data_IF_537070653101
#
_entry.id   IF_537070653101
#
_cell.length_a   1.000
_cell.length_b   1.000
_cell.length_c   1.000
_cell.angle_alpha   90.00
_cell.angle_beta   90.00
_cell.angle_gamma   90.00
#
_symmetry.space_group_name_H-M   'P 1'
#
loop_
_entity.id
_entity.type
_entity.pdbx_description
1 polymer ?
#
# COMPACT_ATOMS: atom_id res chain seq x y z
N UNK A 1 6.74 -20.74 3.33
CA UNK A 1 7.58 -20.21 4.24
C UNK A 1 9.43 -19.71 4.00
N UNK A 2 9.93 -20.00 3.21
CA UNK A 2 11.40 -19.09 2.79
C UNK A 2 10.45 -17.54 2.07
N UNK A 3 10.36 -17.94 1.30
CA UNK A 3 9.76 -16.79 0.62
C UNK A 3 8.71 -15.85 1.89
N UNK A 4 7.97 -15.94 2.63
CA UNK A 4 7.50 -15.20 3.34
C UNK A 4 8.65 -14.37 4.57
N UNK A 5 9.36 -15.25 4.28
CA UNK A 5 10.76 -14.79 5.69
C UNK A 5 12.05 -14.32 4.76
N UNK A 6 12.12 -13.70 3.84
CA UNK A 6 12.65 -13.19 2.99
C UNK A 6 11.75 -12.12 2.19
N UNK A 7 10.55 -11.86 2.15
CA UNK A 7 9.76 -10.84 2.02
C UNK A 7 9.75 -9.93 2.83
N UNK A 8 8.99 -10.18 3.86
CA UNK A 8 8.53 -9.62 5.37
C UNK A 8 9.89 -8.35 5.53
N UNK A 9 11.34 -8.61 5.91
CA UNK A 9 11.84 -8.00 6.13
C UNK A 9 12.36 -7.23 5.24
N UNK A 10 12.56 -7.59 3.76
CA UNK A 10 12.90 -7.07 3.06
C UNK A 10 11.97 -5.67 2.92
N UNK A 11 10.76 -5.83 2.69
CA UNK A 11 9.50 -4.82 2.52
C UNK A 11 9.61 -3.64 3.45
N UNK A 12 10.04 -4.70 4.90
CA UNK A 12 10.08 -3.24 5.77
C UNK A 12 11.38 -2.46 5.86
N UNK A 13 12.17 -3.18 5.33
CA UNK A 13 13.53 -2.95 5.06
C UNK A 13 13.67 -1.84 3.98
N UNK A 14 12.84 -1.75 2.94
CA UNK A 14 12.58 -0.88 2.00
C UNK A 14 12.02 0.48 2.47
N UNK A 15 10.22 -0.12 3.27
CA UNK A 15 9.70 1.11 3.59
C UNK A 15 10.66 1.82 4.60
N UNK A 16 11.18 0.87 5.91
CA UNK A 16 12.12 1.83 7.46
C UNK A 16 12.98 2.87 6.30
N UNK A 17 13.91 2.01 5.09
CA UNK A 17 14.72 2.74 4.75
C UNK A 17 13.90 4.48 4.00
N UNK A 18 13.02 4.22 3.11
CA UNK A 18 12.38 5.26 2.78
C UNK A 18 11.66 6.29 3.81
N UNK A 19 11.59 5.95 5.07
CA UNK A 19 10.95 7.02 5.69
C UNK A 19 12.44 7.50 6.55
N UNK A 20 13.55 6.87 6.59
CA UNK A 20 14.48 7.05 7.19
C UNK A 20 15.13 8.48 6.26
N UNK A 21 15.15 8.42 4.77
CA UNK A 21 15.95 9.31 4.19
C UNK A 21 14.95 10.13 3.87
N UNK A 22 13.75 10.10 4.24
CA UNK A 22 12.37 11.29 4.02
C UNK A 22 12.53 12.29 5.46
N UNK A 23 13.46 11.24 6.61
CA UNK A 23 13.45 12.19 7.65
C UNK A 23 14.57 12.81 7.77
N UNK A 24 15.50 12.35 7.14
CA UNK A 24 17.17 12.63 6.90
C UNK A 24 16.81 13.94 6.52
N UNK A 25 16.04 14.38 5.48
CA UNK A 25 15.89 15.33 4.80
C UNK A 25 16.97 15.42 3.54
N UNK A 26 17.23 14.28 3.04
CA UNK A 26 17.83 14.10 1.19
C UNK A 26 16.90 14.25 0.16
N UNK A 27 17.69 14.25 -0.80
CA UNK A 27 16.81 14.57 -2.00
C UNK A 27 15.73 13.81 -1.98
N UNK A 28 14.30 14.08 -2.55
CA UNK A 28 13.35 13.41 -2.23
C UNK A 28 13.49 12.10 -3.75
N UNK A 29 13.93 12.30 -4.06
CA UNK A 29 14.46 11.48 -5.77
C UNK A 29 14.43 9.57 -4.79
N UNK A 30 15.16 9.76 -3.69
CA UNK A 30 15.48 8.68 -2.75
C UNK A 30 14.88 7.71 -2.68
N UNK A 31 13.91 8.68 -1.15
CA UNK A 31 12.51 8.03 -0.93
C UNK A 31 11.58 7.23 -1.91
N UNK A 32 11.14 8.12 -3.33
CA UNK A 32 10.70 7.77 -4.44
C UNK A 32 11.36 6.23 -4.64
N UNK A 33 12.35 6.77 -5.21
CA UNK A 33 13.38 5.34 -5.50
C UNK A 33 12.92 4.07 -4.81
N UNK A 34 13.32 4.20 -3.35
CA UNK A 34 12.66 3.17 -2.60
C UNK A 34 10.96 2.99 -2.77
N UNK A 35 10.28 3.72 -2.52
CA UNK A 35 8.56 3.50 -2.48
C UNK A 35 8.48 2.33 -4.07
N UNK A 36 9.10 3.07 -4.99
CA UNK A 36 9.27 1.96 -6.41
C UNK A 36 9.69 0.76 -6.50
N UNK A 37 10.78 0.90 -5.78
CA UNK A 37 11.73 -0.31 -5.40
C UNK A 37 10.75 -1.58 -4.46
N UNK A 38 9.67 -1.32 -3.80
CA UNK A 38 9.22 -1.96 -3.05
C UNK A 38 8.17 -2.51 -4.50
N UNK A 39 8.36 -2.77 -5.83
CA UNK A 39 7.12 -3.22 -7.20
C UNK A 39 8.45 -4.41 -6.94
N UNK A 40 9.98 -4.49 -6.93
CA UNK A 40 10.90 -5.76 -7.08
C UNK A 40 10.52 -7.21 -6.37
N UNK A 41 9.88 -6.51 -5.21
CA UNK A 41 9.77 -7.83 -4.24
C UNK A 41 7.97 -8.61 -5.00
N UNK A 42 7.54 -7.90 -6.03
CA UNK A 42 6.89 -9.05 -6.80
C UNK A 42 7.51 -9.71 -8.07
N UNK A 43 8.96 -9.23 -8.35
CA UNK A 43 9.62 -10.93 -8.84
C UNK A 43 9.29 -11.99 -9.06
N UNK A 44 8.63 -12.54 -10.34
CA UNK A 44 8.46 -14.15 -10.18
C UNK A 44 7.38 -14.71 -9.44
N UNK A 45 6.33 -13.75 -9.18
CA UNK A 45 4.98 -13.41 -9.81
C UNK A 45 4.49 -13.62 -10.42
N UNK A 46 3.42 -14.07 -10.90
CA UNK A 46 1.80 -13.70 -11.97
C UNK A 46 1.32 -13.15 -11.45
N UNK A 47 0.79 -12.43 -12.85
CA UNK A 47 0.00 -11.41 -12.40
C UNK A 47 -1.22 -11.72 -11.32
N UNK A 48 -1.47 -12.89 -11.98
CA UNK A 48 -3.14 -13.62 -11.24
C UNK A 48 -2.65 -14.03 -9.57
N UNK A 49 -1.43 -14.42 -9.76
CA UNK A 49 -1.12 -14.39 -7.77
C UNK A 49 -1.27 -13.06 -6.99
N UNK A 50 -0.83 -12.08 -7.73
CA UNK A 50 -0.59 -10.59 -7.13
C UNK A 50 -2.38 -10.69 -6.91
N UNK A 51 -3.28 -10.95 -8.12
CA UNK A 51 -4.41 -9.81 -8.44
C UNK A 51 -4.52 -8.79 -9.32
N UNK A 52 -3.65 -8.25 -9.74
CA UNK A 52 -3.56 -8.08 -11.21
C UNK A 52 -4.07 -8.54 -12.77
N UNK A 53 -5.28 -9.28 -12.25
CA UNK A 53 -5.89 -9.80 -13.77
C UNK A 53 -6.61 -8.43 -14.71
N UNK A 54 -6.33 -8.02 -15.64
CA UNK A 54 -7.22 -7.53 -16.56
C UNK A 54 -8.65 -7.75 -17.25
N UNK A 55 -9.38 -8.92 -16.50
CA UNK A 55 -10.75 -9.27 -16.19
C UNK A 55 -11.79 -7.70 -15.56
N UNK A 56 -12.24 -7.52 -16.44
CA UNK A 56 -13.66 -6.45 -15.56
C UNK A 56 -12.64 -4.94 -15.14
N UNK A 57 -11.62 -4.52 -15.86
CA UNK A 57 -11.23 -3.35 -15.27
C UNK A 57 -11.64 -2.47 -15.17
N UNK A 58 -12.68 -2.23 -15.85
CA UNK A 58 -13.67 -1.00 -15.34
C UNK A 58 -14.60 -1.12 -13.90
N UNK A 59 -14.87 -2.47 -13.65
CA UNK A 59 -15.01 -2.66 -12.73
C UNK A 59 -13.80 -2.09 -10.71
N UNK A 60 -13.19 -2.72 -11.41
CA UNK A 60 -12.12 -2.72 -10.70
C UNK A 60 -11.03 -1.58 -10.38
N UNK A 61 -11.07 -0.77 -11.52
CA UNK A 61 -11.09 1.08 -11.12
C UNK A 61 -12.39 1.48 -10.05
N UNK A 62 -13.77 1.24 -10.77
CA UNK A 62 -14.80 1.68 -9.81
C UNK A 62 -14.66 0.83 -8.32
N UNK A 63 -14.67 -0.41 -8.05
CA UNK A 63 -13.88 -0.40 -7.15
C UNK A 63 -12.91 0.28 -6.55
N UNK A 64 -11.84 0.45 -6.58
CA UNK A 64 -10.90 1.79 -6.66
C UNK A 64 -11.35 2.95 -6.07
N UNK A 65 -12.39 3.31 -6.71
CA UNK A 65 -12.76 4.93 -6.40
C UNK A 65 -13.65 4.98 -5.26
N UNK A 66 -14.32 3.63 -4.91
CA UNK A 66 -15.16 2.96 -3.69
C UNK A 66 -14.05 3.21 -2.82
N UNK A 67 -12.89 2.34 -2.48
CA UNK A 67 -12.50 2.29 -1.76
C UNK A 67 -11.27 3.24 -1.28
N UNK A 68 -11.36 4.60 -2.27
CA UNK A 68 -11.07 6.24 -2.18
C UNK A 68 -11.67 6.69 -1.61
N UNK A 69 -12.73 6.69 -1.83
CA UNK A 69 -13.74 7.60 -1.51
C UNK A 69 -13.99 6.97 0.51
N UNK A 70 -13.96 6.00 0.50
CA UNK A 70 -13.86 5.41 2.25
C UNK A 70 -12.76 5.98 3.10
N UNK A 71 -11.26 5.81 2.45
CA UNK A 71 -10.27 6.08 2.90
C UNK A 71 -10.37 7.56 3.06
N UNK A 72 -10.55 8.20 2.30
CA UNK A 72 -10.84 9.86 2.23
C UNK A 72 -11.76 10.51 3.40
N UNK A 73 -12.98 9.75 4.10
CA UNK A 73 -13.90 9.92 4.91
C UNK A 73 -13.33 11.03 6.22
N UNK A 74 -11.94 10.43 6.62
CA UNK A 74 -10.91 10.92 7.85
C UNK A 74 -10.78 12.55 7.17
N UNK A 75 -10.06 12.48 5.97
CA UNK A 75 -9.70 14.03 5.47
C UNK A 75 -11.07 14.88 5.18
N UNK A 76 -11.94 14.22 4.81
CA UNK A 76 -13.10 15.27 4.36
C UNK A 76 -13.99 15.58 5.25
N UNK A 77 -13.66 15.04 6.85
CA UNK A 77 -14.55 15.85 8.46
C UNK A 77 -13.69 16.35 9.17
N UNK A 78 -12.67 16.60 8.38
CA UNK A 78 -11.27 17.46 8.79
C UNK A 78 -10.76 18.69 8.16
N UNK A 79 -11.74 18.61 6.72
CA UNK A 79 -11.18 19.53 5.60
C UNK A 79 -11.66 21.04 6.05
N UNK A 80 -10.56 21.89 5.70
CA UNK A 80 -10.36 23.36 5.95
C UNK A 80 -9.75 24.16 4.95
N UNK A 81 -9.78 23.18 3.81
CA UNK A 81 -9.52 23.37 1.88
C UNK A 81 -8.26 23.18 2.57
N UNK A 82 -8.06 22.34 1.53
CA UNK A 82 -6.91 21.73 1.13
C UNK A 82 -6.00 22.66 -0.15
N UNK A 83 -4.22 22.53 0.50
CA UNK A 83 -3.72 22.94 -0.77
C UNK A 83 -3.63 21.66 -2.03
N UNK A 84 -3.60 22.03 -3.02
CA UNK A 84 -3.16 21.03 -4.36
C UNK A 84 -1.81 20.37 -4.26
N UNK A 85 -1.42 19.11 -3.78
CA UNK A 85 -0.50 18.97 -4.12
C UNK A 85 0.45 19.24 -5.11
N UNK A 86 1.72 19.91 -4.85
CA UNK A 86 2.64 20.21 -5.99
C UNK A 86 2.96 18.93 -7.21
N UNK A 87 2.72 19.42 -8.42
CA UNK A 87 3.14 18.26 -9.28
C UNK A 87 4.37 17.17 -8.93
N UNK A 88 5.14 17.45 -8.82
CA UNK A 88 6.27 16.62 -8.09
C UNK A 88 5.74 15.62 -6.75
N UNK A 89 5.17 16.19 -5.72
CA UNK A 89 4.31 15.59 -4.66
C UNK A 89 3.55 14.61 -5.02
N UNK A 90 3.00 15.27 -5.87
CA UNK A 90 1.22 13.95 -6.70
C UNK A 90 2.26 12.65 -7.10
N UNK A 91 2.88 12.89 -7.96
CA UNK A 91 3.78 12.48 -8.56
C UNK A 91 4.20 10.99 -7.51
N UNK A 92 5.38 11.98 -6.75
CA UNK A 92 5.96 10.99 -5.52
C UNK A 92 4.81 9.98 -4.78
N UNK A 93 3.84 10.47 -3.98
CA UNK A 93 2.60 9.77 -3.75
C UNK A 93 2.23 8.33 -4.36
N UNK A 94 1.91 9.03 -5.90
CA UNK A 94 1.32 7.65 -6.77
C UNK A 94 2.57 7.05 -7.04
N UNK A 95 3.88 6.47 -7.01
CA UNK A 95 4.99 5.90 -6.79
C UNK A 95 4.80 5.02 -5.52
N UNK A 96 4.93 5.93 -4.96
CA UNK A 96 4.71 5.41 -3.40
C UNK A 96 3.64 4.04 -2.87
N UNK A 97 2.37 5.06 -3.50
CA UNK A 97 1.29 3.74 -3.06
C UNK A 97 0.99 2.45 -4.37
N UNK A 98 1.81 3.17 -5.35
CA UNK A 98 2.08 1.91 -5.92
C UNK A 98 2.79 0.51 -5.68
N UNK A 99 3.83 1.31 -5.22
CA UNK A 99 5.12 0.58 -4.64
C UNK A 99 4.80 -0.48 -3.35
N UNK A 100 3.61 0.54 -2.81
CA UNK A 100 3.06 -0.27 -1.55
C UNK A 100 2.41 -1.12 -1.76
N UNK A 101 1.19 -0.93 -2.51
CA UNK A 101 0.47 -1.95 -2.47
C UNK A 101 0.46 -3.25 -3.42
N UNK A 102 1.52 -3.12 -4.05
CA UNK A 102 2.53 -4.35 -4.97
C UNK A 102 3.07 -5.35 -3.72
N UNK A 103 4.10 -4.70 -2.95
CA UNK A 103 4.65 -5.47 -1.75
C UNK A 103 3.63 -5.66 -0.92
N UNK A 104 2.56 -5.25 -0.48
CA UNK A 104 2.02 -5.54 0.94
C UNK A 104 0.47 -6.18 0.59
N UNK A 105 -0.20 -5.64 -0.76
CA UNK A 105 -1.21 -6.69 -0.71
C UNK A 105 -0.66 -7.53 -2.01
N UNK A 106 -0.17 -7.06 -3.06
CA UNK A 106 0.48 -8.27 -3.86
C UNK A 106 1.06 -9.54 -3.73
N UNK A 107 2.88 -9.01 -3.24
CA UNK A 107 3.66 -10.03 -2.92
C UNK A 107 3.15 -10.83 -1.58
N UNK A 108 3.47 -9.95 -0.46
CA UNK A 108 3.45 -10.51 0.93
C UNK A 108 2.47 -10.79 1.26
N UNK A 109 1.24 -10.75 0.92
CA UNK A 109 -0.43 -11.35 1.06
C UNK A 109 -0.14 -12.25 0.30
N UNK A 110 0.36 -12.70 -0.85
CA UNK A 110 0.47 -13.92 -1.75
C UNK A 110 0.88 -14.92 -0.91
N UNK A 111 2.49 -14.19 -0.68
CA UNK A 111 2.92 -15.16 0.56
C UNK A 111 2.49 -15.78 2.23
N UNK A 112 1.54 -14.89 2.48
CA UNK A 112 1.11 -15.30 3.57
C UNK A 112 -0.23 -16.05 3.51
N UNK A 113 -0.81 -15.97 2.67
CA UNK A 113 -1.81 -16.80 1.93
C UNK A 113 -1.29 -18.17 1.45
N UNK A 114 -0.31 -18.41 0.84
CA UNK A 114 0.59 -20.01 0.57
C UNK A 114 0.68 -20.33 2.02
N UNK A 115 0.65 -19.93 2.99
CA UNK A 115 1.00 -20.50 4.20
C UNK A 115 0.22 -20.77 5.62
N UNK A 116 -0.60 -19.71 5.35
CA UNK A 116 -2.01 -19.60 6.23
C UNK A 116 -3.32 -19.38 6.15
N UNK A 117 -3.87 -19.36 4.69
CA UNK A 117 -5.05 -18.95 4.03
C UNK A 117 -5.49 -17.19 4.06
N UNK A 118 -6.42 -17.22 3.90
CA UNK A 118 -6.94 -15.64 3.49
C UNK A 118 -6.85 -14.77 5.05
N UNK A 119 -7.44 -15.47 6.19
CA UNK A 119 -7.01 -14.63 7.44
C UNK A 119 -5.89 -14.03 7.97
N UNK A 120 -4.79 -15.27 7.68
CA UNK A 120 -2.94 -14.95 7.50
C UNK A 120 -2.93 -13.68 6.57
N UNK A 121 -3.56 -14.09 5.39
CA UNK A 121 -2.84 -12.96 4.35
C UNK A 121 -3.76 -11.67 4.59
N UNK A 122 -4.82 -11.32 4.94
CA UNK A 122 -5.45 -10.45 5.28
C UNK A 122 -4.97 -9.27 6.30
N UNK A 123 -4.59 -10.30 8.00
CA UNK A 123 -4.39 -9.53 8.89
C UNK A 123 -3.00 -9.43 8.78
N UNK A 124 -1.93 -10.54 8.53
CA UNK A 124 -1.00 -10.26 8.67
C UNK A 124 -0.45 -9.08 7.12
N UNK A 125 -1.08 -9.29 6.15
CA UNK A 125 -0.05 -7.65 5.59
C UNK A 125 -0.63 -6.67 5.81
N UNK A 126 -1.93 -6.50 6.45
CA UNK A 126 -2.32 -5.09 7.32
C UNK A 126 -1.06 -4.87 8.63
N UNK A 127 -0.57 -5.97 9.91
CA UNK A 127 -0.16 -5.68 10.69
C UNK A 127 0.93 -5.19 10.40
N UNK A 128 1.84 -5.46 9.13
CA UNK A 128 3.22 -5.69 8.73
C UNK A 128 2.98 -4.27 7.87
N UNK A 129 2.05 -3.90 6.80
CA UNK A 129 1.81 -2.86 6.38
C UNK A 129 2.00 -1.35 8.06
N UNK A 130 1.06 -1.69 8.99
CA UNK A 130 1.82 -0.49 9.75
C UNK A 130 2.96 -0.57 11.03
N UNK A 131 3.23 -1.69 10.94
CA UNK A 131 4.57 -2.07 10.77
C UNK A 131 6.02 -1.08 10.25
N UNK A 132 5.68 -1.27 8.82
CA UNK A 132 6.20 -0.41 8.04
C UNK A 132 6.12 1.10 8.58
N UNK A 133 5.01 2.05 8.55
CA UNK A 133 4.64 3.11 8.79
C UNK A 133 5.01 3.41 10.44
N UNK A 134 5.68 2.44 11.11
CA UNK A 134 6.00 3.05 12.51
C UNK A 134 6.84 4.06 12.33
N UNK A 135 7.72 4.12 11.02
CA UNK A 135 8.68 5.64 10.99
C UNK A 135 7.97 6.91 10.21
N UNK A 136 6.75 6.80 9.89
CA UNK A 136 6.09 7.74 8.88
C UNK A 136 5.14 8.57 9.47
N UNK A 137 4.59 7.72 10.40
CA UNK A 137 3.49 8.47 11.65
C UNK A 137 3.61 8.21 12.99
N UNK A 138 2.95 9.43 13.55
CA UNK A 138 2.73 9.22 14.75
C UNK A 138 1.96 7.65 15.42
N UNK A 139 2.30 8.00 16.57
CA UNK A 139 1.57 5.87 17.22
C UNK A 139 0.04 5.96 17.38
N UNK A 140 -0.55 7.16 17.78
CA UNK A 140 -1.75 7.30 17.89
C UNK A 140 -2.86 7.09 16.33
N UNK A 141 -1.84 7.22 15.60
CA UNK A 141 -2.52 7.68 13.83
C UNK A 141 -2.26 5.72 13.20
N UNK A 142 -1.24 4.97 13.78
CA UNK A 142 -1.15 3.74 13.36
C UNK A 142 -2.33 2.79 13.32
N UNK A 143 -3.79 2.46 14.36
CA UNK A 143 -4.69 2.04 14.54
C UNK A 143 -5.43 2.73 12.52
N UNK A 144 -4.95 3.90 12.29
CA UNK A 144 -6.03 3.90 11.11
C UNK A 144 -4.92 3.35 10.34
N UNK A 145 -3.77 3.76 10.24
CA UNK A 145 -3.36 2.58 9.10
C UNK A 145 -3.27 1.35 9.18
N UNK A 146 -3.64 0.39 9.93
CA UNK A 146 -4.12 -0.53 10.15
C UNK A 146 -5.14 -1.07 9.78
N UNK A 147 -6.15 0.18 10.11
CA UNK A 147 -7.49 -0.51 9.38
C UNK A 147 -7.98 -0.13 8.12
N UNK A 148 -6.54 0.72 7.23
CA UNK A 148 -6.62 1.15 6.17
C UNK A 148 -6.04 -0.35 5.67
N UNK A 149 -5.10 -0.76 6.21
CA UNK A 149 -4.59 -1.94 5.43
C UNK A 149 -5.25 -3.31 5.88
N UNK A 150 -6.89 -3.52 6.64
CA UNK A 150 -7.32 -4.50 6.74
C UNK A 150 -8.41 -4.06 5.60
N UNK A 151 -8.62 -3.16 4.89
CA UNK A 151 -9.96 -2.65 4.21
C UNK A 151 -9.21 -2.99 2.86
N UNK A 152 -8.11 -2.91 3.02
CA UNK A 152 -7.25 -2.78 1.35
C UNK A 152 -7.30 -4.43 0.98
N UNK A 153 -6.61 -5.20 2.40
CA UNK A 153 -6.48 -6.35 2.43
C UNK A 153 -7.68 -7.61 2.21
N UNK A 154 -8.68 -6.81 2.93
CA UNK A 154 -10.03 -7.33 2.70
C UNK A 154 -11.32 -6.97 1.25
N UNK A 155 -10.80 -6.00 0.82
CA UNK A 155 -11.02 -6.03 -0.35
C UNK A 155 -10.08 -6.77 -1.54
N UNK A 156 -8.70 -6.79 -1.47
CA UNK A 156 -8.10 -8.18 -2.14
C UNK A 156 -8.63 -9.28 -1.94
N UNK A 157 -8.99 -9.92 -0.85
CA UNK A 157 -9.45 -11.07 -0.64
C UNK A 157 -10.90 -11.13 -1.08
N UNK A 158 -11.58 -10.61 -0.97
CA UNK A 158 -12.74 -10.68 -1.68
C UNK A 158 -13.26 -10.05 -3.07
N UNK A 159 -12.45 -9.46 -3.86
CA UNK A 159 -12.36 -9.19 -5.21
C UNK A 159 -11.58 -10.05 -5.92
N UNK A 160 -10.52 -10.62 -5.10
CA UNK A 160 -9.25 -10.77 -6.24
C UNK A 160 -8.84 -9.84 -6.93
N UNK A 161 -8.47 -8.56 -6.44
CA UNK A 161 -8.17 -7.61 -7.10
C UNK A 161 -7.20 -6.79 -6.39
N UNK A 162 -6.14 -6.42 -7.19
CA UNK A 162 -5.18 -5.22 -6.36
C UNK A 162 -5.54 -4.05 -7.68
N UNK A 163 -5.89 -4.08 -8.51
CA UNK A 163 -6.10 -2.51 -9.33
C UNK A 163 -6.85 -1.70 -8.20
N UNK A 164 -8.17 -2.24 -7.43
CA UNK A 164 -8.63 -1.44 -6.27
C UNK A 164 -7.85 -0.98 -5.38
N UNK A 165 -7.49 -1.96 -4.51
CA UNK A 165 -6.42 -1.31 -3.47
C UNK A 165 -5.33 -0.35 -4.30
N UNK A 166 -4.66 -0.35 -5.18
CA UNK A 166 -3.73 0.82 -5.81
C UNK A 166 -4.48 1.75 -5.79
N UNK A 167 -5.77 1.80 -6.68
CA UNK A 167 -6.27 3.15 -7.49
C UNK A 167 -6.98 3.97 -5.82
N UNK A 168 -7.53 2.97 -4.74
CA UNK A 168 -8.01 3.78 -3.48
C UNK A 168 -6.78 3.80 -2.92
N UNK A 169 -5.84 3.79 -2.78
CA UNK A 169 -4.69 4.12 -1.74
C UNK A 169 -3.75 5.12 -2.39
N UNK A 170 -3.72 5.22 -3.53
CA UNK A 170 -3.34 6.66 -4.41
C UNK A 170 -4.35 7.40 -4.25
N UNK A 171 -5.37 7.24 -4.25
CA UNK A 171 -6.47 8.52 -4.04
C UNK A 171 -6.21 9.27 -2.76
N UNK A 172 -6.11 8.21 -1.54
CA UNK A 172 -6.18 8.83 -0.37
C UNK A 172 -5.01 9.13 -0.43
N UNK A 173 -3.57 9.27 -0.49
CA UNK A 173 -2.19 10.06 -0.45
C UNK A 173 -2.29 10.83 -1.05
N UNK A 174 -2.97 11.39 -2.62
CA UNK A 174 -3.28 12.53 -3.13
C UNK A 174 -3.99 13.81 -2.28
N UNK A 175 -4.57 13.22 -1.49
CA UNK A 175 -5.70 14.18 -0.97
C UNK A 175 -5.39 14.42 0.57
N UNK A 176 -3.77 14.18 0.84
CA UNK A 176 -2.75 14.96 2.07
C UNK A 176 -2.35 16.09 1.73
#
# INVERSE_FOLDING_TARGET
MLRLAVLTPAVLGLEWGRALLERAGVSPVWPILLGGALCLVAVGWSPQALGLERSRLGLRLLGGLALGAVLLLPAAVRWQGAPVLPVPLAAAAIVISIGEEVAFRGALYAALDAVGGAPAAVVGSAVIFALGHVLTHPPGFLLAVLAAGLLLAGWRWACRDLVGPVIGHMLADLAL
#
